data_IF_915351201147
#
_entry.id   IF_915351201147
#
_cell.length_a   1.000
_cell.length_b   1.000
_cell.length_c   1.000
_cell.angle_alpha   90.00
_cell.angle_beta   90.00
_cell.angle_gamma   90.00
#
_symmetry.space_group_name_H-M   'P 1'
#
loop_
_entity.id
_entity.type
_entity.pdbx_description
1 polymer ?
#
# COMPACT_ATOMS: atom_id res chain seq x y z
N UNK A 1 19.51 -4.77 -32.46
CA UNK A 1 18.09 -4.43 -31.06
C UNK A 1 18.07 -4.96 -30.27
N UNK A 2 18.89 -4.83 -28.96
CA UNK A 2 18.97 -5.69 -28.00
C UNK A 2 17.31 -6.11 -27.09
N UNK A 3 17.01 -7.43 -27.09
CA UNK A 3 16.05 -7.56 -26.70
C UNK A 3 15.97 -6.62 -25.28
N UNK A 4 15.54 -5.95 -24.42
CA UNK A 4 15.17 -5.81 -23.13
C UNK A 4 14.68 -6.65 -22.61
N UNK A 5 15.22 -7.40 -21.82
CA UNK A 5 15.04 -8.27 -21.06
C UNK A 5 13.85 -7.93 -19.63
N UNK A 6 12.60 -8.47 -20.20
CA UNK A 6 11.50 -8.01 -19.08
C UNK A 6 11.60 -8.66 -17.49
N UNK A 7 12.90 -9.68 -17.61
CA UNK A 7 12.86 -10.77 -16.91
C UNK A 7 12.89 -9.79 -15.31
N UNK A 8 13.89 -9.04 -15.27
CA UNK A 8 13.62 -8.22 -13.76
C UNK A 8 12.36 -7.81 -13.49
N UNK A 9 11.44 -6.95 -14.25
CA UNK A 9 10.10 -6.67 -14.07
C UNK A 9 9.26 -7.84 -13.90
N UNK A 10 9.23 -8.97 -14.31
CA UNK A 10 8.89 -9.79 -14.44
C UNK A 10 9.05 -10.94 -13.03
N UNK A 11 10.20 -10.78 -12.56
CA UNK A 11 10.95 -11.29 -11.39
C UNK A 11 10.53 -10.22 -10.05
N UNK A 12 10.07 -8.96 -10.38
CA UNK A 12 9.24 -8.17 -8.94
C UNK A 12 8.27 -7.88 -9.12
N UNK A 13 7.23 -8.35 -10.11
CA UNK A 13 5.82 -8.81 -10.12
C UNK A 13 5.14 -9.71 -9.25
N UNK A 14 6.17 -10.47 -9.72
CA UNK A 14 5.70 -12.45 -9.14
C UNK A 14 6.03 -12.15 -7.61
N UNK A 15 7.20 -11.75 -7.72
CA UNK A 15 7.58 -11.38 -5.69
C UNK A 15 6.79 -11.15 -5.26
N UNK A 16 6.36 -9.36 -5.70
CA UNK A 16 5.27 -8.75 -4.68
C UNK A 16 3.82 -9.36 -4.93
N UNK A 17 3.86 -9.84 -5.82
CA UNK A 17 2.08 -10.46 -6.00
C UNK A 17 2.33 -11.72 -4.73
N UNK A 18 3.45 -12.69 -4.82
CA UNK A 18 3.24 -14.20 -3.56
C UNK A 18 3.99 -13.50 -2.62
N UNK A 19 4.36 -12.47 -2.11
CA UNK A 19 4.52 -11.71 -1.01
C UNK A 19 3.29 -10.98 -0.37
N UNK A 20 2.33 -10.44 -0.88
CA UNK A 20 1.26 -10.26 -0.58
C UNK A 20 0.48 -11.62 -0.32
N UNK A 21 0.28 -12.33 -0.96
CA UNK A 21 -0.80 -13.74 -0.82
C UNK A 21 -0.31 -14.36 0.24
N UNK A 22 1.23 -15.08 0.64
CA UNK A 22 1.57 -16.07 0.86
C UNK A 22 3.02 -15.61 1.83
N UNK A 23 3.22 -14.18 2.34
CA UNK A 23 4.53 -13.83 3.22
C UNK A 23 5.79 -14.25 2.74
N UNK A 24 6.84 -13.30 3.18
CA UNK A 24 8.62 -13.52 2.65
C UNK A 24 8.48 -14.56 2.82
N UNK A 25 8.54 -14.94 4.24
CA UNK A 25 9.49 -16.21 4.85
C UNK A 25 9.03 -17.59 4.46
N UNK A 26 7.81 -17.82 3.41
CA UNK A 26 7.04 -18.72 3.07
C UNK A 26 7.79 -19.08 1.57
N UNK A 27 8.68 -18.02 1.03
CA UNK A 27 8.85 -17.73 -0.36
C UNK A 27 10.59 -17.90 -0.50
N UNK A 28 10.82 -19.40 -1.36
CA UNK A 28 12.02 -19.33 -2.00
C UNK A 28 12.03 -18.79 -3.51
N UNK A 29 13.82 -17.93 -3.44
CA UNK A 29 13.97 -17.71 -4.84
C UNK A 29 13.63 -18.52 -5.78
N UNK A 30 13.60 -19.77 -6.10
CA UNK A 30 13.16 -20.82 -6.80
C UNK A 30 12.11 -20.80 -7.49
N UNK A 31 11.07 -20.71 -6.25
CA UNK A 31 9.85 -20.11 -6.89
C UNK A 31 9.29 -19.12 -6.82
N UNK A 32 9.83 -17.53 -6.71
CA UNK A 32 9.73 -16.60 -7.80
C UNK A 32 10.52 -16.80 -8.89
N UNK A 33 11.28 -17.08 -8.99
CA UNK A 33 11.57 -17.72 -10.43
C UNK A 33 11.03 -18.32 -11.05
N UNK A 34 10.20 -19.61 -11.09
CA UNK A 34 9.63 -20.29 -11.28
C UNK A 34 8.09 -19.49 -11.46
N UNK A 35 7.53 -18.73 -10.66
CA UNK A 35 6.20 -18.20 -10.93
C UNK A 35 6.68 -16.72 -12.11
N UNK A 36 7.88 -16.22 -12.35
CA UNK A 36 8.39 -15.27 -13.42
C UNK A 36 8.98 -16.20 -14.68
N UNK A 37 8.76 -17.61 -14.85
CA UNK A 37 9.40 -17.78 -16.24
C UNK A 37 10.62 -17.71 -16.30
N UNK A 38 11.88 -17.17 -15.50
CA UNK A 38 12.90 -16.83 -15.12
C UNK A 38 13.72 -17.88 -14.42
N UNK A 39 14.91 -18.32 -15.27
CA UNK A 39 15.80 -19.54 -15.37
C UNK A 39 16.68 -18.93 -13.41
N UNK A 40 16.68 -19.91 -12.31
CA UNK A 40 17.00 -19.34 -10.90
C UNK A 40 18.61 -19.01 -11.48
N UNK A 41 19.44 -19.43 -12.17
CA UNK A 41 21.02 -18.54 -12.34
C UNK A 41 20.24 -16.70 -12.62
N UNK A 42 19.89 -16.67 -13.48
CA UNK A 42 19.69 -15.13 -13.97
C UNK A 42 18.92 -14.27 -13.04
N UNK A 43 18.39 -15.19 -12.29
CA UNK A 43 17.75 -14.31 -10.74
C UNK A 43 19.26 -13.39 -10.18
N UNK A 44 20.30 -13.94 -9.81
CA UNK A 44 21.54 -13.74 -9.38
C UNK A 44 22.10 -12.46 -10.80
N UNK A 45 22.04 -12.55 -11.45
CA UNK A 45 22.29 -11.01 -12.34
C UNK A 45 21.36 -9.84 -11.94
N UNK A 46 20.47 -10.13 -11.57
CA UNK A 46 19.27 -8.78 -10.94
C UNK A 46 19.53 -8.65 -9.63
N UNK A 47 19.74 -9.41 -9.12
CA UNK A 47 19.82 -9.02 -7.40
C UNK A 47 20.48 -10.23 -7.02
N UNK A 48 20.94 -9.31 -5.81
CA UNK A 48 21.79 -9.97 -4.87
C UNK A 48 21.47 -10.75 -3.72
N UNK A 49 20.31 -10.83 -3.74
CA UNK A 49 19.70 -11.82 -2.74
C UNK A 49 17.95 -11.75 -2.25
N UNK A 50 17.46 -11.98 -1.99
CA UNK A 50 16.26 -12.54 -1.56
C UNK A 50 15.57 -11.28 -1.11
N UNK A 51 15.97 -10.49 0.37
CA UNK A 51 16.19 -9.12 0.75
C UNK A 51 16.54 -7.89 -0.10
N UNK A 52 17.28 -8.09 -1.39
CA UNK A 52 17.51 -7.51 -2.23
C UNK A 52 15.88 -7.41 -2.97
N UNK A 53 16.00 -8.14 -3.77
CA UNK A 53 14.53 -8.39 -4.47
C UNK A 53 13.36 -8.01 -3.43
N UNK A 54 13.22 -8.01 -2.43
CA UNK A 54 12.13 -7.51 -1.59
C UNK A 54 12.12 -6.05 -1.56
N UNK A 55 13.24 -5.33 -1.21
CA UNK A 55 13.55 -3.75 -1.11
C UNK A 55 13.23 -3.49 -2.81
N UNK A 56 13.31 -4.53 -3.70
CA UNK A 56 13.50 -3.39 -4.84
C UNK A 56 11.68 -3.47 -5.44
N UNK A 57 10.94 -4.36 -4.87
CA UNK A 57 9.79 -4.85 -4.56
C UNK A 57 8.50 -4.22 -4.30
N UNK A 58 9.38 -3.51 -2.68
CA UNK A 58 8.59 -2.48 -2.27
C UNK A 58 8.58 -1.22 -2.90
N UNK A 59 10.15 -0.74 -3.49
CA UNK A 59 10.30 0.61 -3.97
C UNK A 59 9.21 0.75 -5.34
N UNK A 60 9.04 -0.75 -5.78
CA UNK A 60 8.34 -0.23 -7.38
C UNK A 60 7.15 -0.42 -6.68
N UNK A 61 6.22 -0.66 -5.89
CA UNK A 61 4.72 -0.76 -4.92
C UNK A 61 4.75 0.77 -4.72
N UNK A 62 5.15 1.38 -3.98
CA UNK A 62 5.49 2.37 -3.33
C UNK A 62 5.16 3.34 -4.75
N UNK A 63 6.24 3.08 -5.50
CA UNK A 63 6.02 4.54 -6.60
C UNK A 63 5.00 4.40 -7.26
N UNK A 64 4.12 3.41 -8.01
CA UNK A 64 2.50 3.01 -8.24
C UNK A 64 2.05 3.31 -7.38
N UNK A 65 1.81 3.02 -5.94
CA UNK A 65 0.85 3.61 -5.29
C UNK A 65 1.11 5.24 -4.99
N UNK A 66 2.11 5.76 -4.88
CA UNK A 66 2.62 6.98 -4.24
C UNK A 66 1.68 7.80 -5.60
N UNK A 67 1.76 7.76 -7.35
CA UNK A 67 1.69 8.01 -8.09
C UNK A 67 -0.14 8.17 -8.34
N UNK A 68 -0.75 7.23 -7.67
CA UNK A 68 -2.01 7.02 -7.41
C UNK A 68 -2.63 7.62 -6.85
N UNK A 69 -2.18 7.35 -5.32
CA UNK A 69 -2.24 8.88 -4.10
C UNK A 69 -2.89 9.99 -4.65
N UNK A 70 -0.86 10.59 -5.15
CA UNK A 70 -0.83 12.11 -5.86
C UNK A 70 -2.43 12.19 -6.58
N UNK A 71 -2.09 11.66 -7.70
CA UNK A 71 -3.39 11.92 -8.74
C UNK A 71 -5.03 12.12 -8.29
N UNK A 72 -5.28 11.21 -6.32
CA UNK A 72 -6.62 11.08 -6.38
C UNK A 72 -6.48 12.40 -5.03
N UNK A 73 -5.74 12.75 -4.61
CA UNK A 73 -5.43 13.92 -3.83
C UNK A 73 -5.14 15.42 -4.23
N UNK A 74 -5.20 15.23 -6.26
CA UNK A 74 -4.84 16.52 -6.23
C UNK A 74 -5.77 17.16 -6.82
N UNK A 75 -5.91 18.51 -7.39
CA UNK A 75 -7.01 19.18 -8.28
C UNK A 75 -8.12 20.29 -7.35
N UNK A 76 -9.15 20.81 -7.96
CA UNK A 76 -9.95 21.71 -7.24
C UNK A 76 -10.82 21.10 -6.52
N UNK A 77 -11.61 19.75 -6.38
CA UNK A 77 -12.71 19.34 -5.32
C UNK A 77 -12.07 19.65 -4.15
N UNK A 78 -13.24 20.00 -3.25
CA UNK A 78 -12.89 19.97 -1.42
C UNK A 78 -11.81 18.60 -0.90
N UNK A 79 -11.21 19.29 -0.20
CA UNK A 79 -10.08 18.31 0.23
C UNK A 79 -10.63 17.08 0.98
N UNK A 80 -11.92 17.39 1.54
CA UNK A 80 -12.01 15.80 1.76
C UNK A 80 -13.24 14.63 0.68
N UNK A 81 -13.44 15.61 -0.21
CA UNK A 81 -13.85 15.14 -1.12
C UNK A 81 -13.20 13.88 -2.24
N UNK A 82 -11.49 14.83 -2.64
CA UNK A 82 -9.94 14.16 -2.47
C UNK A 82 -9.84 12.39 -2.10
N UNK A 83 -10.07 13.41 -0.49
CA UNK A 83 -9.69 12.27 1.00
C UNK A 83 -10.81 10.68 0.46
N UNK A 84 -11.96 11.48 0.32
CA UNK A 84 -13.11 9.91 0.05
C UNK A 84 -12.27 9.07 -0.76
N UNK A 85 -12.20 10.03 -2.53
CA UNK A 85 -11.73 9.01 -3.22
C UNK A 85 -10.45 8.12 -3.34
N UNK A 86 -9.30 8.35 -2.69
CA UNK A 86 -8.47 7.83 -2.16
C UNK A 86 -8.71 6.65 -1.36
N UNK A 87 -9.45 6.88 -0.44
CA UNK A 87 -10.12 5.85 0.43
C UNK A 87 -11.40 4.68 -0.27
N UNK A 88 -12.00 4.87 -1.08
CA UNK A 88 -12.62 4.29 -1.68
C UNK A 88 -12.04 3.50 -2.92
N UNK A 89 -11.15 4.35 -3.67
CA UNK A 89 -9.76 3.59 -4.53
C UNK A 89 -9.20 2.55 -3.77
N UNK A 90 -9.04 2.76 -2.56
CA UNK A 90 -8.42 1.52 -1.86
C UNK A 90 -9.25 0.26 -1.61
N UNK A 91 -10.36 0.62 -1.65
CA UNK A 91 -11.24 -0.59 -1.11
C UNK A 91 -11.90 -1.31 -2.21
N UNK A 92 -11.71 -0.17 -3.57
CA UNK A 92 -12.22 -0.65 -4.80
C UNK A 92 -10.55 -1.58 -5.42
N UNK A 93 -9.88 -1.62 -4.95
CA UNK A 93 -8.64 -2.27 -5.03
C UNK A 93 -8.55 -3.71 -4.86
N UNK A 94 -9.40 -3.81 -3.56
CA UNK A 94 -9.45 -4.86 -2.88
C UNK A 94 -10.42 -5.92 -3.44
N UNK A 95 -11.54 -4.91 -3.96
CA UNK A 95 -12.71 -5.75 -4.29
C UNK A 95 -12.14 -6.36 -5.36
N UNK A 96 -11.67 -5.65 -6.58
CA UNK A 96 -11.23 -5.93 -8.11
C UNK A 96 -9.95 -7.25 -7.59
N UNK A 97 -8.96 -7.40 -6.73
CA UNK A 97 -8.57 -8.15 -6.21
C UNK A 97 -9.14 -9.69 -6.20
N UNK A 98 -9.94 -9.33 -5.47
CA UNK A 98 -10.99 -10.44 -4.82
C UNK A 98 -11.90 -10.97 -5.85
N UNK A 99 -12.09 -10.62 -6.82
CA UNK A 99 -13.08 -10.65 -8.10
C UNK A 99 -11.76 -11.56 -9.56
N UNK A 100 -10.77 -10.83 -9.22
CA UNK A 100 -9.89 -11.31 -10.06
C UNK A 100 -9.07 -13.00 -9.51
N UNK A 101 -8.55 -12.68 -8.38
CA UNK A 101 -7.74 -13.77 -7.69
C UNK A 101 -8.14 -14.74 -6.67
N UNK A 102 -9.78 -14.44 -7.07
CA UNK A 102 -10.18 -14.90 -5.24
C UNK A 102 -10.55 -14.92 -3.78
N UNK A 103 -9.31 -14.08 -3.69
CA UNK A 103 -8.94 -13.75 -2.21
C UNK A 103 -8.96 -12.07 -2.58
N UNK A 104 -8.92 -11.35 -1.24
CA UNK A 104 -8.45 -10.10 -0.81
C UNK A 104 -7.15 -10.16 -0.56
N UNK A 105 -6.13 -9.30 -1.20
CA UNK A 105 -5.05 -9.46 -1.36
C UNK A 105 -4.53 -8.96 -0.31
N UNK A 106 -4.54 -7.86 0.28
CA UNK A 106 -4.21 -6.70 1.44
C UNK A 106 -3.34 -6.29 1.00
N UNK A 107 -2.41 -5.12 2.21
CA UNK A 107 -1.08 -4.23 1.56
C UNK A 107 -0.03 -4.98 1.89
N UNK A 108 1.01 -4.83 0.81
CA UNK A 108 2.15 -5.41 0.61
C UNK A 108 2.84 -5.06 1.60
N UNK A 109 3.00 -3.31 2.28
CA UNK A 109 3.45 -2.67 2.82
C UNK A 109 3.36 -3.14 3.99
N UNK A 110 2.06 -3.43 4.45
CA UNK A 110 1.61 -3.74 6.21
C UNK A 110 1.80 -5.07 6.44
N UNK A 111 1.82 -6.20 5.61
CA UNK A 111 2.14 -7.46 5.54
C UNK A 111 3.57 -7.94 5.84
N UNK A 112 4.78 -7.07 5.17
CA UNK A 112 5.96 -7.00 5.35
C UNK A 112 6.37 -6.56 6.19
N UNK A 113 5.58 -5.64 6.90
CA UNK A 113 5.95 -4.59 8.19
C UNK A 113 5.75 -5.29 9.55
N UNK A 114 4.61 -6.24 9.31
CA UNK A 114 4.61 -7.37 10.24
C UNK A 114 5.55 -8.58 10.68
N UNK A 115 5.57 -9.02 9.47
CA UNK A 115 6.91 -10.07 9.04
C UNK A 115 8.56 -10.00 9.31
N UNK A 116 8.57 -8.86 8.93
CA UNK A 116 10.38 -8.50 8.86
C UNK A 116 10.88 -7.38 9.56
N UNK A 117 9.92 -6.21 10.12
CA UNK A 117 10.42 -5.49 11.21
C UNK A 117 11.61 -5.75 12.07
N UNK A 118 11.07 -6.98 13.02
CA UNK A 118 12.17 -7.09 14.18
C UNK A 118 13.41 -8.04 13.09
N UNK A 119 13.48 -8.23 12.35
CA UNK A 119 14.47 -9.14 11.37
C UNK A 119 15.63 -8.86 10.56
N UNK A 120 14.99 -7.78 9.58
CA UNK A 120 15.31 -6.94 8.29
C UNK A 120 15.21 -5.68 8.95
N UNK A 121 16.58 -5.34 8.92
CA UNK A 121 16.45 -3.13 9.59
C UNK A 121 16.43 -2.60 8.63
N UNK A 122 16.83 -2.74 7.07
CA UNK A 122 16.98 -1.81 6.10
C UNK A 122 15.09 -2.17 5.49
N UNK A 123 14.60 -3.06 5.29
CA UNK A 123 13.48 -3.22 5.30
C UNK A 123 12.60 -2.77 6.33
N UNK A 124 13.07 -2.95 7.29
CA UNK A 124 12.07 -1.65 8.26
C UNK A 124 12.32 -0.46 7.91
N UNK A 125 13.49 -0.01 8.10
CA UNK A 125 13.70 1.85 7.91
C UNK A 125 12.98 1.68 6.10
N UNK A 126 13.19 1.09 5.66
CA UNK A 126 12.07 1.54 4.04
C UNK A 126 10.63 1.83 4.51
N UNK A 127 10.19 0.83 4.98
CA UNK A 127 8.70 0.57 5.51
C UNK A 127 8.09 1.95 6.07
N UNK A 128 9.11 2.48 7.16
CA UNK A 128 9.04 3.92 8.55
C UNK A 128 8.78 4.43 7.08
N UNK A 129 9.90 5.12 5.92
CA UNK A 129 10.10 6.12 5.13
C UNK A 129 8.61 6.16 4.59
N UNK A 130 8.12 5.20 3.74
CA UNK A 130 6.62 4.83 2.98
C UNK A 130 5.35 5.37 3.85
N UNK A 131 5.52 4.83 5.14
CA UNK A 131 4.13 5.13 6.00
C UNK A 131 4.76 6.66 6.45
N UNK A 132 5.74 7.22 7.16
CA UNK A 132 5.73 8.76 6.95
C UNK A 132 5.55 9.47 5.69
N UNK A 133 5.96 9.16 4.27
CA UNK A 133 5.31 10.10 3.29
C UNK A 133 3.95 9.77 3.13
N UNK A 134 3.36 8.43 3.04
CA UNK A 134 1.54 7.93 3.31
C UNK A 134 1.17 9.46 3.97
N UNK A 135 1.49 9.43 5.36
CA UNK A 135 1.34 9.78 6.44
C UNK A 135 1.26 11.65 5.81
N UNK A 136 2.04 12.26 5.47
CA UNK A 136 2.47 13.72 5.25
C UNK A 136 1.45 14.04 4.11
N UNK A 137 1.46 13.07 2.58
CA UNK A 137 0.00 12.75 1.54
C UNK A 137 -1.44 13.19 2.46
N UNK A 138 -1.52 12.57 3.06
CA UNK A 138 -2.67 12.87 4.00
C UNK A 138 -3.13 13.66 5.00
N UNK A 139 -1.92 14.16 5.94
CA UNK A 139 -1.73 15.40 6.68
C UNK A 139 -1.66 16.54 5.97
N UNK A 140 -1.36 16.92 4.40
CA UNK A 140 -1.26 18.33 3.98
C UNK A 140 -2.92 18.26 3.42
N UNK A 141 -3.80 17.02 3.13
CA UNK A 141 -5.60 17.24 2.77
C UNK A 141 -5.96 17.26 4.11
N UNK A 142 -5.95 17.45 5.45
CA UNK A 142 -6.74 17.33 6.51
C UNK A 142 -6.00 18.80 6.60
N UNK A 143 -5.00 19.11 6.45
CA UNK A 143 -4.66 20.69 6.96
C UNK A 143 -5.33 21.67 5.53
N UNK A 144 -5.55 21.58 4.11
CA UNK A 144 -6.16 21.95 3.22
C UNK A 144 -8.23 22.31 3.65
N UNK A 145 -8.56 20.50 4.03
CA UNK A 145 -9.94 20.54 4.71
C UNK A 145 -9.92 21.67 5.85
N UNK A 146 -8.55 21.68 7.15
CA UNK A 146 -8.78 22.68 7.89
C UNK A 146 -9.16 24.06 7.55
N UNK A 147 -8.08 24.60 6.22
CA UNK A 147 -8.55 26.06 5.57
C UNK A 147 -9.59 25.65 4.82
N UNK A 148 -10.20 25.06 4.68
CA UNK A 148 -11.74 25.23 3.78
C UNK A 148 -12.64 25.13 5.04
N UNK A 149 -12.16 25.08 6.20
CA UNK A 149 -13.56 24.82 7.20
C UNK A 149 -14.51 23.29 7.48
N UNK A 150 -14.11 22.29 7.27
CA UNK A 150 -14.50 21.11 6.55
C UNK A 150 -14.26 20.14 7.54
N UNK A 151 -12.51 20.47 8.52
CA UNK A 151 -12.68 19.48 9.36
C UNK A 151 -11.73 20.68 10.58
N UNK A 152 -11.90 20.44 11.95
CA UNK A 152 -11.32 21.05 13.25
C UNK A 152 -9.98 21.13 12.86
N UNK A 153 -9.52 22.48 13.11
CA UNK A 153 -7.81 22.63 13.06
C UNK A 153 -6.83 21.72 13.64
N UNK A 154 -7.66 21.42 15.39
CA UNK A 154 -6.98 20.07 16.50
C UNK A 154 -7.06 18.42 15.78
N UNK A 155 -8.28 18.92 14.74
CA UNK A 155 -8.31 17.43 14.05
C UNK A 155 -7.26 17.31 12.97
N UNK A 156 -6.40 18.44 12.12
CA UNK A 156 -5.92 18.28 10.84
C UNK A 156 -4.33 17.76 11.37
N UNK A 157 -3.48 17.79 10.55
CA UNK A 157 -2.06 17.50 10.81
C UNK A 157 -1.61 16.37 10.87
N UNK A 158 -0.49 15.96 11.18
CA UNK A 158 0.31 14.48 11.64
C UNK A 158 -0.14 13.36 12.10
N UNK A 159 -0.39 13.99 13.55
CA UNK A 159 -1.21 12.53 14.12
C UNK A 159 -2.58 11.79 14.26
N UNK A 160 -3.29 12.89 13.20
CA UNK A 160 -5.23 12.18 12.83
C UNK A 160 -4.69 11.86 11.64
N UNK A 161 -3.67 12.23 10.51
CA UNK A 161 -3.14 11.49 9.42
C UNK A 161 -2.73 10.58 9.37
N UNK A 162 -1.92 9.99 10.35
CA UNK A 162 -1.54 9.03 10.73
C UNK A 162 -2.69 7.92 11.66
N UNK A 163 -3.51 8.23 11.93
CA UNK A 163 -4.72 7.75 12.49
C UNK A 163 -5.13 7.02 11.59
N UNK A 164 -5.81 7.88 10.51
CA UNK A 164 -6.60 7.31 9.07
C UNK A 164 -5.78 6.39 8.60
N UNK A 165 -4.55 6.13 8.26
CA UNK A 165 -3.50 5.73 7.90
C UNK A 165 -3.28 4.50 8.72
N UNK A 166 -3.28 4.16 10.04
CA UNK A 166 -3.77 2.90 11.00
C UNK A 166 -5.22 2.30 10.95
N UNK A 167 -5.68 3.57 10.51
CA UNK A 167 -7.06 2.87 10.62
C UNK A 167 -7.45 2.12 9.14
N UNK A 168 -6.96 2.31 8.31
CA UNK A 168 -6.93 2.12 6.60
C UNK A 168 -6.17 0.63 6.63
N UNK A 169 -5.11 0.85 7.33
CA UNK A 169 -4.01 -1.13 7.15
C UNK A 169 -5.25 -1.63 8.30
N UNK A 170 -5.24 -1.19 9.39
CA UNK A 170 -6.29 -2.02 10.25
C UNK A 170 -7.68 -2.73 9.16
N UNK A 171 -8.41 -2.37 8.70
CA UNK A 171 -9.55 -2.83 8.06
C UNK A 171 -8.66 -3.18 7.04
N UNK A 172 -7.81 -3.08 6.22
CA UNK A 172 -7.70 -4.50 4.90
C UNK A 172 -6.89 -5.19 5.67
N UNK A 173 -6.54 -5.19 6.61
CA UNK A 173 -6.06 -6.42 7.83
C UNK A 173 -7.57 -7.67 7.71
N UNK A 174 -8.08 -6.59 8.03
CA UNK A 174 -10.00 -7.42 8.54
C UNK A 174 -10.39 -7.76 7.90
N UNK A 175 -10.28 -7.03 6.44
CA UNK A 175 -10.92 -7.69 5.31
C UNK A 175 -10.18 -8.75 4.71
N UNK A 176 -8.60 -9.15 4.64
CA UNK A 176 -8.56 -9.88 4.31
C UNK A 176 -8.34 -11.38 5.60
N UNK A 177 -8.16 -10.89 6.63
CA UNK A 177 -8.62 -11.73 7.56
C UNK A 177 -9.99 -12.62 7.04
N UNK A 178 -11.12 -11.83 7.10
CA UNK A 178 -12.43 -12.86 6.75
C UNK A 178 -12.42 -12.56 5.06
N UNK A 179 -11.26 -12.15 4.37
CA UNK A 179 -11.80 -12.71 2.82
C UNK A 179 -12.82 -12.17 2.41
N UNK A 180 -13.43 -10.67 2.93
CA UNK A 180 -14.25 -10.32 2.40
C UNK A 180 -14.34 -8.37 2.32
N UNK A 181 -13.71 -8.15 1.23
CA UNK A 181 -13.81 -6.35 1.23
C UNK A 181 -14.65 -5.54 1.45
N UNK A 182 -16.20 -6.10 1.86
CA UNK A 182 -17.14 -5.44 2.52
C UNK A 182 -16.72 -4.44 3.74
N UNK A 183 -15.98 -5.33 4.48
CA UNK A 183 -15.30 -4.72 5.66
C UNK A 183 -14.87 -3.53 5.29
N UNK A 184 -14.40 -2.94 4.41
CA UNK A 184 -13.91 -1.70 3.75
C UNK A 184 -14.45 -0.27 4.08
N UNK A 185 -16.25 -0.78 3.58
CA UNK A 185 -17.96 0.13 3.70
C UNK A 185 -17.59 1.08 4.62
N UNK A 186 -17.04 0.69 5.83
CA UNK A 186 -16.60 1.86 6.76
C UNK A 186 -15.61 2.39 7.12
N UNK A 187 -14.85 2.36 6.32
CA UNK A 187 -13.57 3.03 5.98
C UNK A 187 -13.87 4.37 6.05
N UNK A 188 -14.85 5.27 5.39
CA UNK A 188 -15.11 6.51 4.94
C UNK A 188 -15.74 7.41 6.30
N UNK A 189 -17.12 6.31 6.33
CA UNK A 189 -17.77 6.67 7.54
C UNK A 189 -17.14 6.95 9.27
N UNK A 190 -15.89 5.98 9.52
CA UNK A 190 -15.35 6.26 10.15
C UNK A 190 -14.22 7.18 10.13
N UNK A 191 -13.70 7.36 9.06
CA UNK A 191 -12.51 8.34 8.66
C UNK A 191 -13.21 9.49 9.37
N UNK A 192 -14.42 10.16 9.16
CA UNK A 192 -15.20 11.13 9.07
C UNK A 192 -15.48 11.36 10.80
N UNK A 193 -15.56 10.47 11.21
CA UNK A 193 -15.37 10.19 12.39
C UNK A 193 -13.57 10.89 13.21
N UNK A 194 -13.21 10.33 12.75
CA UNK A 194 -11.70 10.41 12.97
C UNK A 194 -11.53 12.05 12.58
N UNK A 195 -11.85 12.79 11.81
CA UNK A 195 -11.25 14.23 11.73
C UNK A 195 -12.47 14.48 11.75
N UNK A 196 -13.40 14.77 12.60
CA UNK A 196 -14.23 15.16 13.30
C UNK A 196 -15.57 16.15 12.38
N UNK A 197 -15.48 15.49 11.06
CA UNK A 197 -16.26 16.52 9.86
C UNK A 197 -17.65 15.66 10.13
N UNK A 198 -19.10 16.21 9.51
CA UNK A 198 -19.98 16.11 9.43
C UNK A 198 -20.52 14.85 8.45
N UNK A 199 -21.03 14.23 8.41
CA UNK A 199 -21.73 13.54 7.24
C UNK A 199 -22.12 14.49 6.10
N UNK A 200 -21.58 14.48 4.93
CA UNK A 200 -22.68 15.33 4.02
C UNK A 200 -24.10 15.02 3.37
#
# INVERSE_FOLDING_TARGET
MGRTSTARERLLDAAGTLMRHRGYSGLGVAEICAAADVKKGSFYHFFTSKQDLTLRAIDAYWEEQHRAWSAALEGADPALARLRRLLEGMADFQRRAKEECGAVDGCLLGNLALELSTQEPDVRARLEEIFDAQTALIARVLDEAAAEGAVPRERAGRPVARAVIAHLEGLVLFAKLKNDPAVLDTLWPHTLLLVGADRP
#
